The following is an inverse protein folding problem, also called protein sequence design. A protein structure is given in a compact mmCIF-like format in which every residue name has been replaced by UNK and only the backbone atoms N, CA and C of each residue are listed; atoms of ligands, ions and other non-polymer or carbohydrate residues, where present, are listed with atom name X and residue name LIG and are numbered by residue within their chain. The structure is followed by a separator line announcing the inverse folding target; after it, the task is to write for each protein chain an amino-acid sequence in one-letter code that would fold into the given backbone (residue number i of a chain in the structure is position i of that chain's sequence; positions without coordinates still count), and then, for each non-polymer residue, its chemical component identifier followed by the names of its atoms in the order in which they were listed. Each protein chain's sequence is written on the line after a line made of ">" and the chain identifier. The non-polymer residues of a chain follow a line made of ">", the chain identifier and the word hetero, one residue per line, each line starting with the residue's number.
data_IF_284505751510
#
_entry.id   IF_284505751510
#
_cell.length_a   1.000
_cell.length_b   1.000
_cell.length_c   1.000
_cell.angle_alpha   90.00
_cell.angle_beta   90.00
_cell.angle_gamma   90.00
#
_symmetry.space_group_name_H-M   'P 1'
#
loop_
_entity.id
_entity.type
_entity.pdbx_description
1 polymer ?
2 polymer ?
3 polymer ?
4 polymer ?
5 non-polymer ?
6 water ?
#
loop_
_entity_poly.entity_id
_entity_poly.type
_entity_poly.pdbx_seq_one_letter_code
_entity_poly.pdbx_strand_id
3 'polydeoxyribonucleotide' '(DT)(DT)(DA)(DG)(DG)(DA)(DT)(DC)(DC)(DT)(DT)(DC)(DA)(DA)(DA)(DA)(DA)(DA)(DG)(DG)(DC)(DA)(DG)(DA)' ?
4 'polydeoxyribonucleotide' '(DT)(DC)(DT)(DG)(DC)(DC)(DT)(DT)(DT)(DT)(DT)(DT)(DG)(DA)(DA)(DG)(DG)(DA)(DT)(DC)(DC)(DT)(DA)(DA)' ?
#
# COMPACT_ATOMS: atom_id res chain seq x y z
N UNK A 1 3.61 4.74 29.93
CA UNK A 1 3.97 5.88 29.06
C UNK A 1 3.61 5.63 27.60
N UNK A 2 3.74 6.70 26.83
CA UNK A 2 3.48 6.66 25.39
C UNK A 2 4.79 6.45 24.64
N UNK A 3 4.91 5.32 23.95
CA UNK A 3 6.08 5.06 23.12
C UNK A 3 6.37 6.13 22.10
N UNK A 4 7.65 6.45 21.94
CA UNK A 4 8.08 7.47 20.99
C UNK A 4 8.55 6.70 19.77
N UNK A 5 7.97 7.01 18.62
CA UNK A 5 8.32 6.31 17.39
C UNK A 5 9.28 7.16 16.55
N UNK A 6 10.13 6.49 15.80
CA UNK A 6 11.15 7.13 14.99
C UNK A 6 10.68 7.62 13.62
N UNK A 7 11.30 8.73 13.19
CA UNK A 7 10.84 9.50 12.02
C UNK A 7 10.83 8.65 10.75
N UNK A 8 11.93 7.96 10.47
CA UNK A 8 12.02 7.28 9.20
C UNK A 8 11.03 6.10 9.20
N UNK A 9 10.80 5.49 10.36
CA UNK A 9 9.82 4.39 10.43
C UNK A 9 8.41 4.93 10.17
N UNK A 10 8.08 6.04 10.82
CA UNK A 10 6.74 6.68 10.59
C UNK A 10 6.54 7.12 9.15
N UNK A 11 7.56 7.69 8.52
CA UNK A 11 7.45 8.08 7.10
C UNK A 11 7.16 6.88 6.20
N UNK A 12 7.95 5.81 6.33
CA UNK A 12 7.74 4.62 5.50
C UNK A 12 6.37 4.01 5.83
N UNK A 13 6.07 3.88 7.11
CA UNK A 13 4.81 3.24 7.51
C UNK A 13 3.61 4.04 7.04
N UNK A 14 3.71 5.38 7.04
CA UNK A 14 2.58 6.21 6.58
C UNK A 14 2.27 5.88 5.12
N UNK A 15 3.31 5.72 4.31
CA UNK A 15 3.15 5.33 2.89
C UNK A 15 2.49 3.97 2.80
N UNK A 16 2.98 3.03 3.60
CA UNK A 16 2.51 1.65 3.52
C UNK A 16 1.04 1.59 3.95
N UNK A 17 0.69 2.37 4.97
CA UNK A 17 -0.70 2.40 5.47
C UNK A 17 -1.62 3.06 4.43
N UNK A 18 -1.16 4.15 3.82
CA UNK A 18 -1.97 4.75 2.75
C UNK A 18 -2.18 3.73 1.65
N UNK A 19 -1.24 2.80 1.50
CA UNK A 19 -1.38 1.69 0.53
C UNK A 19 -2.32 0.58 1.01
N UNK A 20 -1.83 -0.29 1.90
CA UNK A 20 -2.50 -1.53 2.29
C UNK A 20 -3.19 -1.45 3.68
N UNK A 21 -3.17 -0.29 4.32
CA UNK A 21 -3.75 -0.16 5.64
C UNK A 21 -5.20 0.32 5.62
N UNK A 22 -5.80 0.35 6.80
CA UNK A 22 -7.19 0.76 6.93
C UNK A 22 -7.37 1.35 8.30
N UNK A 23 -8.07 2.47 8.37
CA UNK A 23 -8.38 3.10 9.67
C UNK A 23 -9.89 3.10 9.78
N UNK A 24 -10.39 2.36 10.77
CA UNK A 24 -11.77 1.86 10.74
C UNK A 24 -12.44 2.31 11.99
N UNK A 25 -13.65 2.85 11.88
CA UNK A 25 -14.45 3.10 13.07
C UNK A 25 -15.78 2.40 12.89
N UNK A 26 -16.27 1.76 13.94
CA UNK A 26 -17.52 0.98 13.85
C UNK A 26 -18.43 1.23 15.03
N UNK A 27 -19.73 1.06 14.82
CA UNK A 27 -20.70 1.15 15.90
C UNK A 27 -21.26 -0.25 15.94
N UNK A 28 -21.05 -0.97 17.04
CA UNK A 28 -21.47 -2.37 17.08
C UNK A 28 -22.66 -2.53 18.00
N UNK A 29 -23.76 -3.09 17.47
CA UNK A 29 -24.92 -3.25 18.34
C UNK A 29 -24.58 -4.22 19.45
N UNK A 30 -24.95 -3.89 20.68
CA UNK A 30 -24.59 -4.73 21.82
C UNK A 30 -25.49 -4.32 22.98
N UNK A 31 -26.43 -5.18 23.36
CA UNK A 31 -27.51 -4.77 24.27
C UNK A 31 -26.97 -4.57 25.68
N UNK A 32 -25.75 -5.03 25.91
CA UNK A 32 -25.26 -4.91 27.26
C UNK A 32 -24.43 -3.64 27.48
N UNK A 33 -24.34 -2.78 26.47
CA UNK A 33 -23.74 -1.46 26.69
C UNK A 33 -24.76 -0.34 26.87
N UNK A 34 -24.29 0.74 27.49
CA UNK A 34 -25.16 1.76 28.05
C UNK A 34 -26.21 2.27 27.06
N UNK A 35 -25.77 2.53 25.82
CA UNK A 35 -26.66 2.99 24.76
C UNK A 35 -26.87 1.92 23.69
N UNK A 36 -26.65 0.66 24.06
CA UNK A 36 -27.01 -0.50 23.25
C UNK A 36 -26.04 -0.67 22.06
N UNK A 37 -24.92 0.06 22.12
CA UNK A 37 -23.92 0.02 21.05
C UNK A 37 -22.56 0.33 21.63
N UNK A 38 -21.54 -0.34 21.12
CA UNK A 38 -20.17 -0.10 21.55
C UNK A 38 -19.47 0.56 20.36
N UNK A 39 -18.67 1.60 20.60
CA UNK A 39 -17.81 2.11 19.54
C UNK A 39 -16.49 1.34 19.51
N UNK A 40 -16.06 0.91 18.31
CA UNK A 40 -14.81 0.18 18.18
C UNK A 40 -13.91 0.91 17.17
N UNK A 41 -12.63 1.11 17.49
CA UNK A 41 -11.76 1.87 16.61
C UNK A 41 -10.59 0.97 16.28
N UNK A 42 -10.27 0.82 14.99
CA UNK A 42 -9.23 -0.13 14.61
C UNK A 42 -8.24 0.48 13.62
N UNK A 43 -6.95 0.30 13.88
CA UNK A 43 -5.95 0.51 12.82
C UNK A 43 -5.53 -0.90 12.32
N UNK A 44 -5.61 -1.13 11.01
CA UNK A 44 -5.38 -2.48 10.46
C UNK A 44 -4.39 -2.39 9.30
N UNK A 45 -3.46 -3.34 9.19
CA UNK A 45 -2.69 -3.49 7.97
C UNK A 45 -2.82 -4.92 7.48
N UNK A 46 -3.28 -5.10 6.23
CA UNK A 46 -3.50 -6.42 5.65
C UNK A 46 -2.33 -6.84 4.75
N UNK A 47 -1.99 -8.13 4.78
CA UNK A 47 -1.01 -8.65 3.85
C UNK A 47 -1.19 -10.15 3.64
N UNK A 48 -0.90 -10.61 2.42
CA UNK A 48 -0.90 -12.05 2.12
C UNK A 48 -0.03 -12.74 3.18
N UNK A 49 -0.46 -13.92 3.65
CA UNK A 49 0.17 -14.57 4.80
C UNK A 49 1.62 -14.99 4.52
N UNK A 50 1.97 -15.25 3.26
CA UNK A 50 3.38 -15.52 3.00
C UNK A 50 4.28 -14.36 3.42
N UNK A 51 3.69 -13.18 3.56
CA UNK A 51 4.42 -12.00 4.06
C UNK A 51 4.05 -11.60 5.49
N UNK A 52 3.51 -12.54 6.28
CA UNK A 52 3.12 -12.26 7.65
C UNK A 52 4.30 -11.73 8.47
N UNK A 53 5.52 -12.14 8.13
CA UNK A 53 6.69 -11.67 8.86
C UNK A 53 6.75 -10.14 8.93
N UNK A 54 6.24 -9.48 7.88
CA UNK A 54 6.26 -8.00 7.80
C UNK A 54 5.29 -7.44 8.82
N UNK A 55 4.16 -8.12 9.00
CA UNK A 55 3.14 -7.72 10.02
C UNK A 55 3.60 -8.04 11.43
N UNK A 56 4.24 -9.20 11.59
CA UNK A 56 4.89 -9.55 12.86
C UNK A 56 5.89 -8.50 13.32
N UNK A 57 6.74 -8.03 12.39
CA UNK A 57 7.63 -6.89 12.69
C UNK A 57 6.91 -5.64 13.17
N UNK A 58 5.71 -5.38 12.67
CA UNK A 58 4.96 -4.20 13.13
C UNK A 58 4.60 -4.31 14.59
N UNK A 59 4.25 -5.53 15.00
CA UNK A 59 3.99 -5.73 16.44
C UNK A 59 5.24 -5.34 17.24
N UNK A 60 6.40 -5.75 16.77
CA UNK A 60 7.61 -5.38 17.51
C UNK A 60 7.85 -3.86 17.51
N UNK A 61 7.72 -3.24 16.33
CA UNK A 61 8.09 -1.84 16.16
C UNK A 61 7.07 -0.94 16.88
N UNK A 62 5.78 -1.24 16.69
CA UNK A 62 4.76 -0.41 17.33
C UNK A 62 4.70 -0.77 18.81
N UNK A 63 4.96 -2.04 19.12
CA UNK A 63 5.14 -2.52 20.50
C UNK A 63 3.87 -2.99 21.18
N UNK A 64 2.77 -2.97 20.44
CA UNK A 64 1.45 -3.34 20.90
C UNK A 64 0.67 -3.84 19.68
N UNK A 65 -0.48 -4.45 19.87
CA UNK A 65 -1.24 -4.98 18.74
C UNK A 65 -0.92 -6.44 18.49
N UNK A 66 -1.60 -7.03 17.52
CA UNK A 66 -1.45 -8.46 17.27
C UNK A 66 -1.70 -8.78 15.79
N UNK A 67 -1.29 -9.97 15.37
CA UNK A 67 -1.52 -10.41 13.99
C UNK A 67 -2.45 -11.62 13.99
N UNK A 68 -3.41 -11.62 13.05
CA UNK A 68 -4.46 -12.64 12.95
C UNK A 68 -4.43 -13.16 11.51
N UNK A 69 -4.52 -14.47 11.32
CA UNK A 69 -4.66 -15.08 9.99
C UNK A 69 -6.11 -15.27 9.60
N UNK A 70 -6.45 -15.06 8.34
CA UNK A 70 -7.80 -15.36 7.86
C UNK A 70 -7.78 -15.77 6.40
N UNK A 71 -8.26 -16.97 6.10
CA UNK A 71 -8.10 -17.47 4.73
C UNK A 71 -6.65 -17.34 4.27
N UNK A 72 -6.40 -16.59 3.20
CA UNK A 72 -5.05 -16.52 2.65
C UNK A 72 -4.29 -15.26 3.05
N UNK A 73 -4.89 -14.44 3.91
CA UNK A 73 -4.26 -13.20 4.30
C UNK A 73 -4.18 -13.09 5.81
N UNK A 74 -3.30 -12.20 6.26
CA UNK A 74 -3.14 -11.91 7.68
C UNK A 74 -3.32 -10.40 7.88
N UNK A 75 -3.54 -9.99 9.12
CA UNK A 75 -3.80 -8.59 9.43
C UNK A 75 -3.10 -8.25 10.72
N UNK A 76 -2.35 -7.16 10.70
CA UNK A 76 -1.95 -6.54 11.97
C UNK A 76 -3.12 -5.67 12.42
N UNK A 77 -3.48 -5.76 13.71
CA UNK A 77 -4.61 -5.04 14.24
C UNK A 77 -4.23 -4.34 15.55
N UNK A 78 -4.58 -3.06 15.66
CA UNK A 78 -4.38 -2.32 16.89
C UNK A 78 -5.69 -1.61 17.18
N UNK A 79 -6.31 -1.97 18.30
CA UNK A 79 -7.60 -1.41 18.73
C UNK A 79 -7.55 -0.89 20.16
N UNK A 80 -6.49 -1.15 20.90
CA UNK A 80 -6.43 -0.67 22.27
C UNK A 80 -6.28 0.87 22.28
N UNK A 81 -7.21 1.54 22.96
CA UNK A 81 -7.47 2.96 22.77
C UNK A 81 -6.26 3.88 23.05
N UNK A 82 -5.55 3.69 24.16
CA UNK A 82 -4.52 4.67 24.51
C UNK A 82 -3.31 4.55 23.60
N UNK A 83 -2.79 3.32 23.41
CA UNK A 83 -1.71 3.15 22.42
C UNK A 83 -2.13 3.55 21.01
N UNK A 84 -3.38 3.34 20.65
CA UNK A 84 -3.81 3.66 19.28
C UNK A 84 -3.72 5.17 19.11
N UNK A 85 -4.20 5.87 20.14
CA UNK A 85 -4.18 7.33 20.12
C UNK A 85 -2.75 7.85 20.01
N UNK A 86 -1.85 7.29 20.82
CA UNK A 86 -0.44 7.70 20.76
C UNK A 86 0.18 7.45 19.39
N UNK A 87 -0.10 6.28 18.81
CA UNK A 87 0.44 5.88 17.51
C UNK A 87 -0.08 6.78 16.39
N UNK A 88 -1.42 6.97 16.30
CA UNK A 88 -2.01 7.74 15.22
C UNK A 88 -1.58 9.21 15.33
N UNK A 89 -1.42 9.70 16.57
CA UNK A 89 -0.91 11.08 16.78
C UNK A 89 0.41 11.26 16.05
N UNK A 90 1.30 10.29 16.21
CA UNK A 90 2.63 10.39 15.62
C UNK A 90 2.64 10.06 14.13
N UNK A 91 1.74 9.19 13.69
CA UNK A 91 1.69 8.79 12.28
C UNK A 91 1.03 9.85 11.42
N UNK A 92 -0.02 10.49 11.95
CA UNK A 92 -0.91 11.37 11.18
C UNK A 92 -0.19 12.44 10.31
N UNK A 93 0.89 13.06 10.83
CA UNK A 93 1.51 14.11 10.01
C UNK A 93 2.06 13.63 8.68
N UNK A 94 2.27 12.32 8.53
CA UNK A 94 2.91 11.82 7.32
C UNK A 94 1.94 11.13 6.35
N UNK A 95 0.71 10.90 6.82
CA UNK A 95 -0.37 10.35 6.00
C UNK A 95 -0.83 11.35 4.93
N UNK A 96 -1.20 10.83 3.75
CA UNK A 96 -1.68 11.65 2.63
C UNK A 96 -3.08 11.25 2.18
N UNK A 97 -3.41 9.97 2.32
CA UNK A 97 -4.73 9.47 1.89
C UNK A 97 -5.66 9.20 3.07
N UNK A 98 -5.06 8.85 4.20
CA UNK A 98 -5.85 8.43 5.38
C UNK A 98 -5.64 9.37 6.57
N UNK A 99 -5.14 10.57 6.28
CA UNK A 99 -4.92 11.56 7.34
C UNK A 99 -6.23 11.98 8.00
N UNK A 100 -7.25 12.19 7.20
CA UNK A 100 -8.51 12.65 7.79
C UNK A 100 -9.13 11.59 8.71
N UNK A 101 -9.10 10.31 8.29
CA UNK A 101 -9.63 9.22 9.07
C UNK A 101 -8.82 9.18 10.36
N UNK A 102 -7.50 9.35 10.30
CA UNK A 102 -6.65 9.27 11.49
C UNK A 102 -7.13 10.33 12.46
N UNK A 103 -7.31 11.55 11.95
CA UNK A 103 -7.65 12.68 12.82
C UNK A 103 -9.03 12.56 13.42
N UNK A 104 -9.96 11.99 12.65
CA UNK A 104 -11.29 11.69 13.20
C UNK A 104 -11.24 10.66 14.32
N UNK A 105 -10.43 9.61 14.12
CA UNK A 105 -10.22 8.59 15.16
C UNK A 105 -9.66 9.27 16.41
N UNK A 106 -8.68 10.13 16.24
CA UNK A 106 -8.16 10.84 17.41
C UNK A 106 -9.22 11.65 18.15
N UNK A 107 -10.02 12.40 17.40
CA UNK A 107 -11.12 13.18 17.96
C UNK A 107 -12.14 12.33 18.72
N UNK A 108 -12.50 11.18 18.15
CA UNK A 108 -13.47 10.27 18.78
C UNK A 108 -12.91 9.75 20.10
N UNK A 109 -11.67 9.26 20.04
CA UNK A 109 -11.02 8.75 21.25
C UNK A 109 -11.02 9.81 22.37
N UNK A 110 -10.76 11.05 22.01
CA UNK A 110 -10.74 12.14 22.99
C UNK A 110 -12.10 12.37 23.63
N UNK A 111 -13.15 12.07 22.88
CA UNK A 111 -14.51 12.32 23.33
C UNK A 111 -15.21 11.13 23.99
N UNK A 112 -14.57 9.97 23.99
CA UNK A 112 -15.20 8.77 24.54
C UNK A 112 -15.72 8.97 25.98
N UNK A 113 -14.90 9.54 26.87
CA UNK A 113 -15.34 9.70 28.26
C UNK A 113 -16.67 10.44 28.39
N UNK A 114 -16.86 11.49 27.59
CA UNK A 114 -18.11 12.22 27.66
C UNK A 114 -19.18 11.67 26.72
N UNK A 115 -18.78 10.85 25.76
CA UNK A 115 -19.75 10.09 24.97
C UNK A 115 -20.54 9.13 25.87
N UNK A 116 -19.89 8.63 26.91
CA UNK A 116 -20.50 7.61 27.76
C UNK A 116 -21.39 8.25 28.83
N UNK A 117 -22.08 9.34 28.50
CA UNK A 117 -22.77 10.10 29.54
C UNK A 117 -23.96 10.94 29.05
N UNK A 118 -24.10 11.06 27.73
CA UNK A 118 -25.29 11.66 27.16
C UNK A 118 -25.60 11.03 25.80
N UNK A 119 -26.86 10.59 25.60
CA UNK A 119 -27.40 10.18 24.31
C UNK A 119 -26.98 11.08 23.14
N UNK A 120 -27.11 12.40 23.31
CA UNK A 120 -26.88 13.31 22.20
C UNK A 120 -25.41 13.43 21.88
N UNK A 121 -24.57 13.34 22.91
CA UNK A 121 -23.13 13.33 22.67
C UNK A 121 -22.70 12.02 22.04
N UNK A 122 -23.27 10.92 22.51
CA UNK A 122 -23.03 9.63 21.86
C UNK A 122 -23.42 9.69 20.39
N UNK A 123 -24.63 10.17 20.08
CA UNK A 123 -25.04 10.31 18.69
C UNK A 123 -24.06 11.15 17.87
N UNK A 124 -23.62 12.25 18.43
CA UNK A 124 -22.75 13.13 17.68
C UNK A 124 -21.47 12.37 17.36
N UNK A 125 -20.94 11.65 18.34
CA UNK A 125 -19.68 10.95 18.11
C UNK A 125 -19.92 9.93 17.00
N UNK A 126 -21.11 9.32 17.00
CA UNK A 126 -21.48 8.37 15.95
C UNK A 126 -21.47 9.00 14.56
N UNK A 127 -21.80 10.29 14.46
CA UNK A 127 -21.76 10.90 13.15
C UNK A 127 -20.32 11.03 12.71
N UNK A 128 -19.39 11.14 13.66
CA UNK A 128 -17.98 11.17 13.29
C UNK A 128 -17.56 9.82 12.75
N UNK A 129 -18.14 8.76 13.32
CA UNK A 129 -17.88 7.42 12.77
C UNK A 129 -18.41 7.37 11.33
N UNK A 130 -19.60 7.93 11.10
CA UNK A 130 -20.13 8.01 9.72
C UNK A 130 -19.13 8.66 8.77
N UNK A 131 -18.47 9.72 9.23
CA UNK A 131 -17.57 10.48 8.36
C UNK A 131 -16.35 9.67 7.96
N UNK A 132 -15.84 8.84 8.87
CA UNK A 132 -14.70 7.98 8.58
C UNK A 132 -15.11 6.96 7.51
N UNK A 133 -16.29 6.36 7.67
CA UNK A 133 -16.78 5.37 6.71
C UNK A 133 -16.92 6.01 5.34
N UNK A 134 -17.42 7.25 5.29
CA UNK A 134 -17.51 7.98 4.01
C UNK A 134 -16.15 8.17 3.35
N UNK A 135 -15.15 8.57 4.13
CA UNK A 135 -13.79 8.72 3.58
C UNK A 135 -13.20 7.41 3.07
N UNK A 136 -13.49 6.32 3.76
CA UNK A 136 -13.04 4.98 3.35
C UNK A 136 -13.78 4.52 2.09
N UNK A 137 -13.40 3.38 1.50
CA UNK A 137 -14.16 2.77 0.41
C UNK A 137 -15.17 1.82 1.04
N UNK A 138 -16.16 2.38 1.74
CA UNK A 138 -17.13 1.58 2.50
C UNK A 138 -18.08 0.85 1.57
N UNK A 139 -18.34 -0.45 1.82
CA UNK A 139 -19.15 -1.24 0.91
C UNK A 139 -20.06 -2.28 1.59
N UNK A 140 -19.77 -2.59 2.85
CA UNK A 140 -20.56 -3.60 3.60
C UNK A 140 -21.09 -3.13 4.95
N UNK A 141 -21.23 -1.82 5.10
CA UNK A 141 -21.53 -1.18 6.39
C UNK A 141 -23.02 -1.35 6.67
N UNK A 142 -23.34 -1.65 7.94
CA UNK A 142 -24.73 -1.89 8.35
C UNK A 142 -25.22 -0.95 9.43
N UNK A 143 -24.40 -0.77 10.45
CA UNK A 143 -24.80 0.01 11.62
C UNK A 143 -24.23 1.43 11.57
N UNK A 144 -25.12 2.41 11.48
CA UNK A 144 -24.75 3.79 11.28
C UNK A 144 -25.27 4.68 12.40
N UNK A 145 -24.91 5.96 12.39
CA UNK A 145 -25.48 6.83 13.43
C UNK A 145 -27.02 6.84 13.41
N UNK A 146 -27.61 6.57 12.24
CA UNK A 146 -29.09 6.53 12.15
C UNK A 146 -29.68 5.30 12.84
N UNK A 147 -29.00 4.16 12.73
CA UNK A 147 -29.35 2.97 13.47
C UNK A 147 -29.42 3.33 14.95
N UNK A 148 -28.37 4.00 15.43
CA UNK A 148 -28.32 4.40 16.85
C UNK A 148 -29.52 5.27 17.19
N UNK A 149 -29.81 6.24 16.33
CA UNK A 149 -30.86 7.20 16.67
C UNK A 149 -32.21 6.64 17.16
N UNK A 150 -32.49 5.37 16.89
CA UNK A 150 -33.16 4.45 17.86
C UNK A 150 -32.75 4.39 19.37
N UNK A 151 -32.01 5.37 19.87
CA UNK A 151 -32.15 5.77 21.27
C UNK A 151 -33.49 6.50 21.42
N UNK A 152 -34.17 6.70 20.30
CA UNK A 152 -35.45 7.37 20.32
C UNK A 152 -36.51 6.56 21.04
N UNK A 153 -36.24 5.26 21.21
CA UNK A 153 -37.11 4.38 21.97
C UNK A 153 -36.66 4.10 23.41
N UNK B 2 18.47 13.21 -14.80
CA UNK B 2 18.65 12.64 -13.43
C UNK B 2 18.28 13.61 -12.30
N UNK B 3 16.97 13.70 -12.01
CA UNK B 3 16.48 14.33 -10.79
C UNK B 3 17.07 13.64 -9.55
N UNK B 4 17.33 14.42 -8.50
CA UNK B 4 17.58 13.86 -7.17
C UNK B 4 16.38 14.14 -6.27
N UNK B 5 15.86 13.12 -5.59
CA UNK B 5 14.69 13.31 -4.74
C UNK B 5 15.00 13.51 -3.26
N UNK B 6 14.13 14.24 -2.60
CA UNK B 6 14.17 14.41 -1.15
C UNK B 6 13.93 13.07 -0.41
N UNK B 7 14.74 12.82 0.62
CA UNK B 7 14.70 11.58 1.38
C UNK B 7 13.35 11.27 2.00
N UNK B 8 12.69 12.29 2.52
CA UNK B 8 11.40 12.10 3.17
C UNK B 8 10.35 11.67 2.14
N UNK B 9 10.45 12.24 0.94
CA UNK B 9 9.56 11.77 -0.13
C UNK B 9 9.85 10.31 -0.52
N UNK B 10 11.12 9.97 -0.67
CA UNK B 10 11.47 8.59 -1.00
C UNK B 10 11.03 7.59 0.08
N UNK B 11 11.15 7.97 1.34
CA UNK B 11 10.74 7.08 2.42
C UNK B 11 9.25 6.79 2.33
N UNK B 12 8.46 7.84 2.24
CA UNK B 12 7.01 7.68 2.13
C UNK B 12 6.66 6.90 0.87
N UNK B 13 7.26 7.27 -0.27
CA UNK B 13 6.92 6.64 -1.52
C UNK B 13 7.28 5.14 -1.49
N UNK B 14 8.40 4.82 -0.90
CA UNK B 14 8.79 3.40 -0.82
C UNK B 14 7.70 2.58 -0.10
N UNK B 15 7.16 3.13 0.98
CA UNK B 15 6.09 2.45 1.71
C UNK B 15 4.86 2.34 0.83
N UNK B 16 4.48 3.43 0.16
CA UNK B 16 3.32 3.37 -0.73
C UNK B 16 3.45 2.37 -1.87
N UNK B 17 4.65 2.34 -2.46
CA UNK B 17 4.93 1.39 -3.53
C UNK B 17 4.94 -0.03 -2.99
N UNK B 18 5.54 -0.26 -1.82
CA UNK B 18 5.48 -1.60 -1.26
C UNK B 18 4.02 -2.00 -1.03
N UNK B 19 3.11 -1.04 -0.79
CA UNK B 19 1.69 -1.35 -0.68
C UNK B 19 0.98 -1.54 -2.02
N UNK B 20 0.80 -0.47 -2.79
CA UNK B 20 -0.08 -0.47 -3.96
C UNK B 20 0.70 -0.52 -5.28
N UNK B 21 2.03 -0.59 -5.22
CA UNK B 21 2.81 -0.55 -6.45
C UNK B 21 3.15 -1.93 -7.00
N UNK B 22 3.80 -1.93 -8.16
CA UNK B 22 4.22 -3.17 -8.80
C UNK B 22 5.46 -2.92 -9.62
N UNK B 23 6.46 -3.79 -9.48
CA UNK B 23 7.62 -3.73 -10.32
C UNK B 23 7.61 -4.95 -11.23
N UNK B 24 7.41 -4.71 -12.53
CA UNK B 24 6.96 -5.75 -13.47
C UNK B 24 7.99 -5.92 -14.56
N UNK B 25 8.43 -7.16 -14.79
CA UNK B 25 9.26 -7.43 -15.96
C UNK B 25 8.60 -8.50 -16.83
N UNK B 26 8.61 -8.27 -18.14
CA UNK B 26 7.91 -9.14 -19.09
C UNK B 26 8.78 -9.49 -20.29
N UNK B 27 8.58 -10.68 -20.83
CA UNK B 27 9.15 -11.08 -22.13
C UNK B 27 7.97 -11.17 -23.08
N UNK B 28 8.00 -10.39 -24.16
CA UNK B 28 6.89 -10.37 -25.09
C UNK B 28 7.33 -10.96 -26.43
N UNK B 29 6.65 -12.02 -26.89
CA UNK B 29 6.93 -12.56 -28.22
C UNK B 29 6.69 -11.49 -29.27
N UNK B 30 7.65 -11.35 -30.18
CA UNK B 30 7.49 -10.52 -31.36
C UNK B 30 8.51 -10.85 -32.45
N UNK B 31 8.02 -11.17 -33.64
CA UNK B 31 8.85 -11.80 -34.68
C UNK B 31 9.85 -10.81 -35.25
N UNK B 32 9.58 -9.52 -35.09
CA UNK B 32 10.47 -8.53 -35.67
C UNK B 32 11.69 -8.23 -34.80
N UNK B 33 11.71 -8.77 -33.59
CA UNK B 33 12.89 -8.55 -32.76
C UNK B 33 13.91 -9.64 -33.06
N UNK B 34 15.17 -9.31 -32.82
CA UNK B 34 16.29 -10.21 -33.13
C UNK B 34 16.11 -11.62 -32.59
N UNK B 35 15.70 -11.70 -31.33
CA UNK B 35 15.54 -13.01 -30.71
C UNK B 35 14.07 -13.36 -30.55
N UNK B 36 13.25 -12.75 -31.41
CA UNK B 36 11.84 -13.11 -31.53
C UNK B 36 11.07 -12.74 -30.26
N UNK B 37 11.70 -11.97 -29.39
CA UNK B 37 11.09 -11.48 -28.15
C UNK B 37 11.70 -10.14 -27.77
N UNK B 38 10.93 -9.40 -26.97
CA UNK B 38 11.37 -8.11 -26.48
C UNK B 38 11.17 -8.10 -24.96
N UNK B 39 11.99 -7.32 -24.25
CA UNK B 39 11.85 -7.22 -22.80
C UNK B 39 11.13 -5.93 -22.45
N UNK B 40 10.21 -5.99 -21.50
CA UNK B 40 9.44 -4.79 -21.14
C UNK B 40 9.51 -4.68 -19.63
N UNK B 41 9.89 -3.50 -19.15
CA UNK B 41 10.08 -3.28 -17.71
C UNK B 41 9.16 -2.16 -17.31
N UNK B 42 8.37 -2.35 -16.24
CA UNK B 42 7.36 -1.38 -15.85
C UNK B 42 7.34 -1.13 -14.34
N UNK B 43 7.38 0.13 -13.94
CA UNK B 43 7.03 0.50 -12.57
C UNK B 43 5.61 1.08 -12.59
N UNK B 44 4.72 0.59 -11.73
CA UNK B 44 3.32 0.92 -11.85
C UNK B 44 2.85 1.21 -10.43
N UNK B 45 1.99 2.20 -10.25
CA UNK B 45 1.24 2.33 -9.00
C UNK B 45 -0.25 2.45 -9.34
N UNK B 46 -1.07 1.56 -8.78
CA UNK B 46 -2.52 1.48 -9.12
C UNK B 46 -3.32 2.17 -8.02
N UNK B 47 -4.44 2.80 -8.39
CA UNK B 47 -5.36 3.41 -7.40
C UNK B 47 -6.72 3.61 -8.03
N UNK B 48 -7.78 3.36 -7.25
CA UNK B 48 -9.13 3.69 -7.64
C UNK B 48 -9.16 5.09 -8.25
N UNK B 49 -9.88 5.24 -9.36
CA UNK B 49 -9.85 6.47 -10.15
C UNK B 49 -10.33 7.71 -9.36
N UNK B 50 -11.20 7.47 -8.38
CA UNK B 50 -11.60 8.52 -7.42
C UNK B 50 -10.37 9.23 -6.86
N UNK B 51 -9.29 8.47 -6.69
CA UNK B 51 -8.05 9.03 -6.13
C UNK B 51 -6.96 9.23 -7.19
N UNK B 52 -7.35 9.31 -8.45
CA UNK B 52 -6.36 9.57 -9.49
C UNK B 52 -5.53 10.82 -9.18
N UNK B 53 -6.11 11.78 -8.47
CA UNK B 53 -5.40 13.02 -8.13
C UNK B 53 -4.05 12.71 -7.49
N UNK B 54 -4.02 11.63 -6.72
CA UNK B 54 -2.79 11.25 -6.02
C UNK B 54 -1.72 10.80 -7.03
N UNK B 55 -2.16 10.06 -8.04
CA UNK B 55 -1.31 9.64 -9.14
C UNK B 55 -0.82 10.82 -10.01
N UNK B 56 -1.71 11.77 -10.28
CA UNK B 56 -1.35 13.01 -10.99
C UNK B 56 -0.29 13.81 -10.23
N UNK B 57 -0.43 13.89 -8.91
CA UNK B 57 0.62 14.51 -8.07
C UNK B 57 1.95 13.74 -8.17
N UNK B 58 1.88 12.42 -8.18
CA UNK B 58 3.05 11.57 -8.34
C UNK B 58 3.80 11.85 -9.65
N UNK B 59 3.06 11.99 -10.74
CA UNK B 59 3.68 12.46 -11.99
C UNK B 59 4.54 13.71 -11.80
N UNK B 60 4.00 14.67 -11.07
CA UNK B 60 4.64 15.99 -10.92
C UNK B 60 5.90 15.81 -10.07
N UNK B 61 5.75 15.00 -9.02
CA UNK B 61 6.78 14.83 -8.01
C UNK B 61 7.93 13.96 -8.51
N UNK B 62 7.60 12.87 -9.20
CA UNK B 62 8.64 12.07 -9.84
C UNK B 62 9.25 12.75 -11.06
N UNK B 63 8.41 13.45 -11.83
CA UNK B 63 8.88 14.35 -12.88
C UNK B 63 8.94 13.67 -14.24
N UNK B 64 8.51 12.41 -14.26
CA UNK B 64 8.44 11.62 -15.48
C UNK B 64 7.32 10.57 -15.28
N UNK B 65 6.91 9.90 -16.35
CA UNK B 65 5.78 8.98 -16.31
C UNK B 65 4.43 9.63 -16.60
N UNK B 66 3.36 8.86 -16.47
CA UNK B 66 2.07 9.37 -16.87
C UNK B 66 1.01 8.55 -16.17
N UNK B 67 -0.22 9.04 -16.24
CA UNK B 67 -1.34 8.32 -15.62
C UNK B 67 -2.36 7.91 -16.68
N UNK B 68 -2.80 6.67 -16.59
CA UNK B 68 -3.80 6.08 -17.51
C UNK B 68 -4.98 5.62 -16.70
N UNK B 69 -6.18 5.99 -17.14
CA UNK B 69 -7.41 5.62 -16.48
C UNK B 69 -8.04 4.46 -17.24
N UNK B 70 -8.30 3.35 -16.55
CA UNK B 70 -8.90 2.22 -17.23
C UNK B 70 -10.39 2.10 -16.90
N UNK B 71 -10.92 3.13 -16.23
CA UNK B 71 -12.33 3.16 -15.87
C UNK B 71 -12.44 3.12 -14.37
N UNK B 72 -12.44 1.94 -13.78
CA UNK B 72 -12.63 1.84 -12.33
C UNK B 72 -11.35 2.22 -11.54
N UNK B 73 -10.19 1.92 -12.13
CA UNK B 73 -8.91 2.25 -11.54
C UNK B 73 -8.02 2.93 -12.56
N UNK B 74 -7.03 3.63 -12.04
CA UNK B 74 -6.03 4.35 -12.82
C UNK B 74 -4.65 3.84 -12.38
N UNK B 75 -3.64 4.06 -13.21
CA UNK B 75 -2.28 3.60 -12.91
C UNK B 75 -1.31 4.69 -13.26
N UNK B 76 -0.44 5.00 -12.32
CA UNK B 76 0.81 5.66 -12.68
C UNK B 76 1.78 4.67 -13.32
N UNK B 77 2.44 5.08 -14.40
CA UNK B 77 3.25 4.18 -15.20
C UNK B 77 4.57 4.86 -15.52
N UNK B 78 5.66 4.14 -15.28
CA UNK B 78 7.00 4.55 -15.75
C UNK B 78 7.69 3.33 -16.38
N UNK B 79 8.02 3.46 -17.67
CA UNK B 79 8.57 2.36 -18.48
C UNK B 79 9.83 2.80 -19.22
N UNK B 80 9.94 4.10 -19.50
CA UNK B 80 11.09 4.59 -20.26
C UNK B 80 12.35 4.22 -19.49
N UNK B 81 13.25 3.49 -20.15
CA UNK B 81 14.37 2.84 -19.50
C UNK B 81 15.30 3.74 -18.69
N UNK B 82 15.78 4.85 -19.27
CA UNK B 82 16.75 5.66 -18.51
C UNK B 82 16.15 6.34 -17.27
N UNK B 83 14.98 7.00 -17.40
CA UNK B 83 14.32 7.52 -16.21
C UNK B 83 13.97 6.44 -15.20
N UNK B 84 13.63 5.25 -15.69
CA UNK B 84 13.26 4.18 -14.75
C UNK B 84 14.50 3.78 -13.94
N UNK B 85 15.61 3.65 -14.64
CA UNK B 85 16.88 3.40 -13.95
C UNK B 85 17.18 4.44 -12.86
N UNK B 86 17.07 5.73 -13.19
CA UNK B 86 17.40 6.74 -12.19
C UNK B 86 16.45 6.73 -11.02
N UNK B 87 15.16 6.55 -11.32
CA UNK B 87 14.16 6.58 -10.29
C UNK B 87 14.37 5.39 -9.33
N UNK B 88 14.49 4.20 -9.88
CA UNK B 88 14.63 3.01 -9.04
C UNK B 88 15.95 2.95 -8.25
N UNK B 89 17.02 3.45 -8.84
CA UNK B 89 18.27 3.68 -8.11
C UNK B 89 18.04 4.43 -6.82
N UNK B 90 17.25 5.50 -6.87
CA UNK B 90 16.99 6.29 -5.68
C UNK B 90 15.97 5.71 -4.73
N UNK B 91 14.95 5.05 -5.28
CA UNK B 91 13.93 4.41 -4.47
C UNK B 91 14.44 3.18 -3.72
N UNK B 92 15.26 2.36 -4.37
CA UNK B 92 15.55 1.00 -3.93
C UNK B 92 16.02 0.89 -2.46
N UNK B 93 16.89 1.81 -1.99
CA UNK B 93 17.37 1.66 -0.62
C UNK B 93 16.27 1.65 0.42
N UNK B 94 15.08 2.15 0.06
CA UNK B 94 14.04 2.38 1.06
C UNK B 94 12.93 1.33 0.99
N UNK B 95 12.96 0.48 -0.04
CA UNK B 95 11.97 -0.58 -0.22
C UNK B 95 12.24 -1.76 0.72
N UNK B 96 11.18 -2.41 1.18
CA UNK B 96 11.27 -3.59 2.06
C UNK B 96 10.64 -4.86 1.46
N UNK B 97 9.57 -4.69 0.69
CA UNK B 97 8.90 -5.81 0.03
C UNK B 97 9.31 -5.96 -1.43
N UNK B 98 9.64 -4.84 -2.07
CA UNK B 98 9.88 -4.86 -3.52
C UNK B 98 11.33 -4.52 -3.88
N UNK B 99 12.20 -4.53 -2.87
CA UNK B 99 13.58 -4.14 -3.09
C UNK B 99 14.31 -5.05 -4.08
N UNK B 100 14.10 -6.34 -3.91
CA UNK B 100 14.80 -7.32 -4.75
C UNK B 100 14.35 -7.17 -6.20
N UNK B 101 13.05 -6.99 -6.39
CA UNK B 101 12.53 -6.72 -7.75
C UNK B 101 13.21 -5.48 -8.31
N UNK B 102 13.32 -4.41 -7.54
CA UNK B 102 13.90 -3.16 -8.07
C UNK B 102 15.35 -3.41 -8.50
N UNK B 103 16.09 -4.14 -7.68
CA UNK B 103 17.50 -4.35 -7.97
C UNK B 103 17.67 -5.27 -9.17
N UNK B 104 16.74 -6.20 -9.38
CA UNK B 104 16.82 -7.06 -10.58
C UNK B 104 16.51 -6.22 -11.80
N UNK B 105 15.59 -5.27 -11.67
CA UNK B 105 15.28 -4.44 -12.84
C UNK B 105 16.49 -3.59 -13.23
N UNK B 106 17.13 -3.01 -12.22
CA UNK B 106 18.40 -2.32 -12.43
C UNK B 106 19.50 -3.16 -13.12
N UNK B 107 19.66 -4.41 -12.71
CA UNK B 107 20.66 -5.32 -13.28
C UNK B 107 20.29 -5.64 -14.74
N UNK B 108 19.01 -5.89 -14.96
CA UNK B 108 18.55 -6.09 -16.34
C UNK B 108 18.90 -4.88 -17.19
N UNK B 109 18.59 -3.68 -16.68
CA UNK B 109 18.70 -2.52 -17.55
C UNK B 109 20.17 -2.36 -17.93
N UNK B 110 21.03 -2.49 -16.94
CA UNK B 110 22.47 -2.41 -17.16
C UNK B 110 23.02 -3.44 -18.16
N UNK B 111 22.40 -4.60 -18.25
CA UNK B 111 22.77 -5.59 -19.26
C UNK B 111 22.07 -5.53 -20.63
N UNK B 112 21.15 -4.59 -20.82
CA UNK B 112 20.38 -4.56 -22.06
C UNK B 112 21.25 -4.48 -23.34
N UNK B 113 22.23 -3.58 -23.36
CA UNK B 113 23.05 -3.44 -24.58
C UNK B 113 23.67 -4.80 -24.94
N UNK B 114 24.34 -5.36 -23.94
CA UNK B 114 24.88 -6.71 -24.03
C UNK B 114 23.90 -7.86 -24.43
N UNK B 115 22.64 -7.78 -23.99
CA UNK B 115 21.64 -8.80 -24.28
C UNK B 115 21.17 -8.75 -25.73
N UNK B 116 21.42 -7.61 -26.38
CA UNK B 116 21.00 -7.39 -27.77
C UNK B 116 21.91 -8.13 -28.75
N UNK B 117 23.10 -8.52 -28.28
CA UNK B 117 24.17 -9.01 -29.15
C UNK B 117 24.36 -10.52 -29.11
N UNK B 118 23.72 -11.17 -28.14
CA UNK B 118 24.07 -12.54 -27.83
C UNK B 118 22.82 -13.28 -27.34
N UNK B 119 22.55 -14.45 -27.91
CA UNK B 119 21.34 -15.15 -27.49
C UNK B 119 21.51 -15.82 -26.15
N UNK B 120 22.72 -16.30 -25.87
CA UNK B 120 23.07 -16.71 -24.51
C UNK B 120 22.79 -15.61 -23.52
N UNK B 121 23.28 -14.40 -23.80
CA UNK B 121 23.09 -13.27 -22.90
C UNK B 121 21.63 -12.85 -22.75
N UNK B 122 20.91 -12.81 -23.87
CA UNK B 122 19.47 -12.54 -23.83
C UNK B 122 18.75 -13.52 -22.93
N UNK B 123 19.02 -14.81 -23.14
CA UNK B 123 18.44 -15.84 -22.29
C UNK B 123 18.71 -15.58 -20.82
N UNK B 124 19.97 -15.27 -20.48
CA UNK B 124 20.33 -15.09 -19.09
C UNK B 124 19.50 -13.97 -18.50
N UNK B 125 19.37 -12.89 -19.26
CA UNK B 125 18.59 -11.75 -18.78
C UNK B 125 17.12 -12.16 -18.60
N UNK B 126 16.62 -13.01 -19.49
CA UNK B 126 15.26 -13.54 -19.32
C UNK B 126 15.09 -14.34 -18.02
N UNK B 127 16.14 -15.04 -17.56
CA UNK B 127 16.05 -15.75 -16.28
C UNK B 127 15.91 -14.78 -15.12
N UNK B 128 16.44 -13.56 -15.24
CA UNK B 128 16.25 -12.58 -14.18
C UNK B 128 14.83 -12.02 -14.20
N UNK B 129 14.22 -12.02 -15.39
CA UNK B 129 12.83 -11.65 -15.52
C UNK B 129 12.02 -12.72 -14.79
N UNK B 130 12.33 -14.00 -14.99
CA UNK B 130 11.68 -15.07 -14.22
C UNK B 130 11.74 -14.79 -12.73
N UNK B 131 12.92 -14.41 -12.23
CA UNK B 131 13.09 -14.20 -10.79
C UNK B 131 12.19 -13.08 -10.29
N UNK B 132 12.05 -12.01 -11.08
CA UNK B 132 11.16 -10.90 -10.67
C UNK B 132 9.72 -11.41 -10.56
N UNK B 133 9.28 -12.15 -11.57
CA UNK B 133 7.93 -12.74 -11.51
C UNK B 133 7.76 -13.65 -10.30
N UNK B 134 8.79 -14.42 -9.96
CA UNK B 134 8.68 -15.31 -8.80
C UNK B 134 8.54 -14.51 -7.50
N UNK B 135 9.25 -13.39 -7.42
CA UNK B 135 9.13 -12.51 -6.25
C UNK B 135 7.78 -11.80 -6.13
N UNK B 136 7.21 -11.39 -7.26
CA UNK B 136 5.83 -10.89 -7.31
C UNK B 136 4.78 -11.95 -7.00
N UNK B 137 3.51 -11.53 -6.85
CA UNK B 137 2.42 -12.52 -6.71
C UNK B 137 1.89 -12.91 -8.11
N UNK B 138 2.72 -13.62 -8.87
CA UNK B 138 2.42 -13.79 -10.29
C UNK B 138 1.34 -14.85 -10.46
N UNK B 139 0.33 -14.57 -11.30
CA UNK B 139 -0.79 -15.51 -11.50
C UNK B 139 -1.24 -15.70 -12.96
N UNK B 140 -0.81 -14.86 -13.90
CA UNK B 140 -1.32 -14.93 -15.29
C UNK B 140 -0.17 -14.92 -16.30
N UNK B 141 1.02 -15.25 -15.83
CA UNK B 141 2.18 -15.15 -16.68
C UNK B 141 2.15 -16.23 -17.75
N UNK B 142 2.60 -15.91 -18.94
CA UNK B 142 2.63 -16.91 -20.06
C UNK B 142 4.05 -17.12 -20.59
N UNK B 143 4.71 -16.05 -21.00
CA UNK B 143 6.03 -16.14 -21.62
C UNK B 143 7.17 -16.06 -20.60
N UNK B 144 8.00 -17.10 -20.57
CA UNK B 144 9.07 -17.22 -19.58
C UNK B 144 10.38 -17.42 -20.31
N UNK B 145 11.48 -17.51 -19.56
CA UNK B 145 12.77 -17.77 -20.19
C UNK B 145 12.71 -19.10 -20.95
N UNK B 146 11.93 -20.05 -20.44
CA UNK B 146 11.84 -21.35 -21.12
C UNK B 146 11.16 -21.27 -22.49
N UNK B 147 10.14 -20.44 -22.63
CA UNK B 147 9.55 -20.13 -23.94
C UNK B 147 10.64 -19.66 -24.90
N UNK B 148 11.46 -18.72 -24.41
CA UNK B 148 12.55 -18.16 -25.21
C UNK B 148 13.56 -19.23 -25.59
N UNK B 149 14.03 -20.00 -24.61
CA UNK B 149 14.96 -21.10 -24.85
C UNK B 149 14.69 -21.89 -26.13
N UNK B 150 13.46 -21.87 -26.64
CA UNK B 150 13.22 -22.01 -28.10
C UNK B 150 13.81 -20.95 -29.06
N UNK B 151 14.98 -20.41 -28.73
CA UNK B 151 15.97 -19.96 -29.72
C UNK B 151 16.85 -21.18 -30.05
N UNK B 152 16.54 -22.29 -29.40
CA UNK B 152 17.03 -23.59 -29.83
C UNK B 152 16.46 -23.91 -31.22
N UNK B 153 17.33 -23.95 -32.22
CA UNK B 153 17.04 -23.39 -33.54
C UNK B 153 18.27 -22.69 -34.11
X LIG E 1 -4.63 0.72 -1.43
X LIG F 1 -0.19 -4.66 -1.41
X LIG G 1 -16.09 6.66 0.25
X LIG H 1 5.52 -15.38 -5.89
#
# INVERSE_FOLDING_TARGET
>A
MNTKYNKEFLLYLAGFVDGDGSIIAQIKPNQSSKFKHRLSLTFQVTQKTQRRWFLDKLVDEIGVGYVRDSGSVSNYILSEIKPLHNFLTQLQPFLKLKQKQANLVLKIIEQLPSAKESPDKFLEVCTWVDQIAALNDSKTRKTTSETVRAVLD
>B
MNTKYNKEFLLYLAGFVDGDGSIIAQIEPNQSYKFKHRLKLTFKVTQKTQRRWFLDKLVDEIGVGYVSDSGSVSNYILSEIKPLHNFLTQLQPFLKLKQKQANLVLKIIEQLPSAKESPDKFLEVCTWVDQIAALNDSKTRKTTSETVRAVLD
>E hetero
1 CA CA
>F hetero
1 CA CA
>G hetero
1 CA CA
>H hetero
1 CA CA
#
